data_IF_000165092306
#
_entry.id   IF_000165092306
#
_cell.length_a   1.000
_cell.length_b   1.000
_cell.length_c   1.000
_cell.angle_alpha   90.00
_cell.angle_beta   90.00
_cell.angle_gamma   90.00
#
_symmetry.space_group_name_H-M   'P 1'
#
loop_
_entity.id
_entity.type
_entity.pdbx_description
1 polymer ?
#
# COMPACT_ATOMS: atom_id res chain seq x y z
N UNK A 1 -23.62 -4.13 -45.82
CA UNK A 1 -23.67 -5.38 -46.79
C UNK A 1 -22.14 -5.93 -45.94
N UNK A 2 -21.57 -6.71 -44.67
CA UNK A 2 -21.61 -8.31 -44.52
C UNK A 2 -21.16 -8.66 -45.71
N UNK A 3 -19.88 -10.01 -45.03
CA UNK A 3 -19.43 -10.72 -44.30
C UNK A 3 -18.72 -11.17 -43.74
N UNK A 4 -19.38 -11.43 -42.41
CA UNK A 4 -19.47 -13.25 -42.21
C UNK A 4 -18.12 -14.07 -41.74
N UNK A 5 -17.78 -13.91 -40.80
CA UNK A 5 -18.13 -15.65 -39.93
C UNK A 5 -17.12 -16.13 -39.67
N UNK A 6 -16.54 -16.50 -38.78
CA UNK A 6 -16.38 -17.68 -37.90
C UNK A 6 -17.14 -18.07 -36.35
N UNK A 7 -17.73 -18.80 -36.38
CA UNK A 7 -18.41 -19.60 -35.36
C UNK A 7 -17.30 -20.83 -35.22
N UNK A 8 -16.87 -20.93 -33.86
CA UNK A 8 -17.28 -21.57 -32.92
C UNK A 8 -16.63 -21.89 -31.53
N UNK A 9 -17.50 -22.47 -30.57
CA UNK A 9 -16.71 -23.12 -29.49
C UNK A 9 -16.34 -21.94 -28.23
N UNK A 10 -17.09 -21.50 -26.94
CA UNK A 10 -17.54 -22.73 -25.90
C UNK A 10 -18.46 -22.23 -25.36
N UNK A 11 -19.53 -22.91 -25.15
CA UNK A 11 -20.99 -23.25 -24.03
C UNK A 11 -20.73 -24.63 -23.94
N UNK A 12 -20.07 -24.95 -22.67
CA UNK A 12 -20.48 -25.70 -21.58
C UNK A 12 -19.89 -25.42 -20.51
N UNK A 13 -20.03 -24.89 -19.72
CA UNK A 13 -19.56 -25.03 -18.22
C UNK A 13 -20.67 -23.86 -17.51
N UNK A 14 -21.72 -24.29 -17.09
CA UNK A 14 -22.32 -23.54 -15.78
C UNK A 14 -23.13 -24.74 -14.87
N UNK A 15 -23.28 -25.12 -13.77
CA UNK A 15 -23.19 -23.42 -12.91
C UNK A 15 -22.57 -23.51 -11.89
N UNK A 16 -22.48 -22.83 -10.56
CA UNK A 16 -21.71 -23.03 -9.23
C UNK A 16 -20.84 -22.20 -8.59
N UNK A 17 -20.67 -20.93 -8.82
CA UNK A 17 -20.45 -19.92 -7.73
C UNK A 17 -21.64 -19.63 -6.97
N UNK A 18 -21.43 -21.29 -5.97
CA UNK A 18 -22.21 -21.02 -4.81
C UNK A 18 -20.88 -20.17 -3.94
N UNK A 19 -21.45 -19.06 -3.82
CA UNK A 19 -20.75 -18.11 -2.82
C UNK A 19 -20.35 -18.95 -1.56
N UNK A 20 -19.07 -19.23 -1.35
CA UNK A 20 -18.49 -19.70 -0.18
C UNK A 20 -18.68 -18.63 0.71
N UNK A 21 -19.68 -18.61 1.71
CA UNK A 21 -19.47 -17.85 2.71
C UNK A 21 -18.26 -16.94 3.27
N UNK A 22 -18.24 -15.91 3.08
CA UNK A 22 -17.16 -15.43 3.72
C UNK A 22 -16.75 -15.61 5.13
N UNK A 23 -16.13 -16.70 5.16
CA UNK A 23 -15.54 -17.62 6.08
C UNK A 23 -14.30 -16.05 6.78
N UNK A 24 -14.13 -14.97 8.18
CA UNK A 24 -13.55 -14.67 8.83
C UNK A 24 -12.49 -16.17 9.03
N UNK A 25 -12.19 -17.10 8.42
CA UNK A 25 -10.75 -17.70 8.78
C UNK A 25 -9.69 -17.26 8.68
N UNK A 26 -9.14 -18.00 9.80
CA UNK A 26 -7.56 -17.30 10.13
C UNK A 26 -7.07 -17.01 9.15
N UNK A 27 -6.29 -15.64 8.76
CA UNK A 27 -5.59 -15.45 7.48
C UNK A 27 -4.37 -16.39 8.06
N UNK A 28 -3.75 -17.40 6.89
CA UNK A 28 -2.47 -18.20 7.08
C UNK A 28 -1.49 -17.18 6.88
N UNK A 29 -1.81 -16.81 6.85
CA UNK A 29 -0.43 -15.46 7.61
C UNK A 29 -0.99 -14.90 8.86
N UNK A 30 -0.93 -15.58 9.55
CA UNK A 30 -0.75 -15.05 11.41
C UNK A 30 -0.55 -13.71 11.27
N UNK A 31 -1.04 -12.60 11.81
CA UNK A 31 -0.92 -11.20 11.78
C UNK A 31 1.19 -10.68 12.21
N UNK A 32 1.99 -10.44 10.91
CA UNK A 32 2.95 -9.94 11.30
C UNK A 32 2.96 -9.15 12.18
N UNK A 33 3.39 -9.35 13.49
CA UNK A 33 3.19 -8.20 14.52
C UNK A 33 4.81 -8.02 14.29
N UNK A 34 5.22 -6.53 14.53
CA UNK A 34 6.67 -6.24 14.38
C UNK A 34 6.80 -6.64 16.24
N UNK A 35 8.32 -7.46 16.62
CA UNK A 35 8.82 -7.80 17.60
C UNK A 35 8.70 -8.97 18.39
N UNK A 36 9.82 -9.51 18.55
CA UNK A 36 10.18 -10.73 19.21
C UNK A 36 9.71 -10.74 20.20
N UNK A 37 8.71 -10.71 20.98
CA UNK A 37 7.57 -11.21 21.82
C UNK A 37 7.73 -12.82 22.39
N UNK A 38 8.21 -13.11 23.85
CA UNK A 38 8.21 -14.49 24.23
C UNK A 38 6.81 -15.37 23.51
N UNK A 39 7.40 -16.24 23.00
CA UNK A 39 6.22 -17.59 22.78
C UNK A 39 5.04 -17.44 23.70
N UNK A 40 4.03 -17.43 23.26
CA UNK A 40 2.51 -17.17 24.12
C UNK A 40 2.96 -18.26 25.01
N UNK A 41 2.44 -18.49 26.12
CA UNK A 41 2.62 -19.70 27.03
C UNK A 41 1.25 -20.68 26.82
N UNK A 42 1.81 -22.02 26.90
CA UNK A 42 0.42 -22.99 26.97
C UNK A 42 -0.61 -22.77 27.44
N UNK A 43 -0.27 -22.15 28.61
CA UNK A 43 -1.74 -21.61 29.58
C UNK A 43 -2.62 -20.22 28.54
N UNK A 44 -2.01 -19.28 28.03
CA UNK A 44 -2.29 -18.54 27.31
C UNK A 44 -3.18 -19.09 26.08
N UNK A 45 -2.69 -19.81 25.43
CA UNK A 45 -3.01 -20.68 24.45
C UNK A 45 -4.15 -21.38 24.42
N UNK A 46 -4.22 -22.33 26.28
CA UNK A 46 -5.47 -22.98 26.12
C UNK A 46 -6.32 -21.89 26.11
N UNK A 47 -6.49 -20.77 27.27
CA UNK A 47 -7.14 -19.77 27.42
C UNK A 47 -8.04 -19.22 26.51
N UNK A 48 -7.34 -18.65 25.30
CA UNK A 48 -7.48 -18.64 24.02
C UNK A 48 -8.57 -19.03 23.67
N UNK A 49 -7.67 -20.77 23.40
CA UNK A 49 -8.87 -21.80 22.50
C UNK A 49 -10.49 -21.69 23.63
N UNK A 50 -10.43 -22.04 24.89
CA UNK A 50 -11.21 -22.28 25.40
C UNK A 50 -12.81 -21.21 25.82
N UNK A 51 -11.99 -19.60 25.04
CA UNK A 51 -12.82 -19.07 24.65
C UNK A 51 -13.32 -18.60 23.50
N UNK A 52 -12.53 -19.24 22.66
CA UNK A 52 -13.01 -19.43 21.17
C UNK A 52 -14.10 -20.31 20.97
N UNK A 53 -14.09 -21.62 21.85
CA UNK A 53 -15.20 -22.76 22.08
C UNK A 53 -16.20 -21.85 22.30
N UNK A 54 -16.08 -21.38 23.66
CA UNK A 54 -17.39 -20.76 23.88
C UNK A 54 -18.12 -19.54 22.91
N UNK A 55 -17.62 -19.05 22.04
CA UNK A 55 -17.99 -18.18 20.88
C UNK A 55 -18.33 -18.97 19.96
N UNK A 56 -17.92 -20.14 19.69
CA UNK A 56 -17.99 -21.04 18.40
C UNK A 56 -19.52 -21.84 19.30
N UNK A 57 -19.78 -21.97 20.18
CA UNK A 57 -20.84 -22.10 21.00
C UNK A 57 -22.09 -21.54 20.55
N UNK A 58 -22.11 -20.52 20.20
CA UNK A 58 -23.16 -18.64 20.47
C UNK A 58 -23.17 -18.11 22.26
N UNK A 59 -22.40 -18.80 22.54
CA UNK A 59 -22.21 -18.03 24.23
C UNK A 59 -21.50 -17.15 24.46
N UNK A 60 -21.87 -15.64 23.53
CA UNK A 60 -21.20 -14.39 23.42
C UNK A 60 -20.72 -13.86 24.96
N UNK A 61 -22.02 -14.28 25.89
CA UNK A 61 -21.33 -13.00 27.43
C UNK A 61 -20.01 -14.34 27.69
N UNK A 62 -20.50 -15.61 28.04
CA UNK A 62 -19.28 -16.25 28.86
C UNK A 62 -18.00 -15.94 27.66
N UNK A 63 -18.26 -16.03 26.81
CA UNK A 63 -17.30 -15.93 25.43
C UNK A 63 -16.12 -14.34 25.97
N UNK A 64 -17.09 -13.26 25.39
CA UNK A 64 -16.18 -11.63 26.75
C UNK A 64 -16.19 -12.33 27.83
N UNK A 65 -16.65 -12.50 28.80
CA UNK A 65 -16.22 -12.56 30.02
C UNK A 65 -14.71 -13.43 29.58
N UNK A 66 -14.65 -14.39 29.55
CA UNK A 66 -13.50 -15.41 29.28
C UNK A 66 -12.15 -14.76 28.68
N UNK A 67 -12.64 -13.91 27.63
CA UNK A 67 -11.50 -13.17 26.70
C UNK A 67 -11.24 -11.94 27.94
N UNK A 68 -12.18 -10.98 28.51
CA UNK A 68 -11.62 -10.38 29.37
C UNK A 68 -10.59 -10.73 30.36
N UNK A 69 -10.57 -11.97 30.77
CA UNK A 69 -9.96 -12.43 31.67
C UNK A 69 -8.26 -12.86 31.10
N UNK A 70 -8.60 -13.04 30.12
CA UNK A 70 -7.08 -13.36 29.35
C UNK A 70 -6.52 -12.18 29.07
N UNK A 71 -7.46 -10.96 28.73
CA UNK A 71 -7.30 -10.07 28.38
C UNK A 71 -6.14 -9.25 29.33
N UNK A 72 -6.59 -8.91 30.79
CA UNK A 72 -5.83 -8.83 32.10
C UNK A 72 -4.32 -9.93 32.24
N UNK A 73 -5.15 -11.18 31.84
CA UNK A 73 -3.75 -12.06 32.89
C UNK A 73 -2.94 -12.47 32.11
N UNK A 74 -2.77 -12.27 30.33
CA UNK A 74 -1.93 -12.86 29.46
C UNK A 74 -0.40 -11.55 29.48
N UNK A 75 0.50 -12.16 29.51
CA UNK A 75 1.77 -11.22 29.24
C UNK A 75 2.14 -11.21 27.98
N UNK A 76 1.56 -11.84 27.51
CA UNK A 76 1.91 -11.84 25.45
C UNK A 76 0.92 -10.78 25.08
N UNK A 77 1.77 -9.78 24.24
CA UNK A 77 0.85 -9.07 23.24
C UNK A 77 -0.06 -9.66 22.53
N UNK A 78 0.33 -10.83 21.86
CA UNK A 78 -0.36 -11.12 20.81
C UNK A 78 -1.62 -11.53 21.32
N UNK A 79 -1.52 -12.91 22.56
CA UNK A 79 -2.74 -13.38 23.00
C UNK A 79 -3.62 -11.92 23.47
N UNK A 80 -3.15 -11.15 24.45
CA UNK A 80 -4.12 -10.01 24.14
C UNK A 80 -4.50 -9.80 23.10
N UNK A 81 -4.02 -9.87 22.03
CA UNK A 81 -4.94 -8.86 20.91
C UNK A 81 -5.82 -9.93 20.52
N UNK A 82 -5.59 -11.20 20.30
CA UNK A 82 -6.57 -11.89 19.90
C UNK A 82 -7.69 -11.82 21.14
N UNK A 83 -7.41 -11.62 22.06
CA UNK A 83 -8.29 -11.89 23.51
C UNK A 83 -9.48 -10.67 23.01
N UNK A 84 -8.76 -9.44 22.52
CA UNK A 84 -9.40 -8.27 22.27
C UNK A 84 -10.36 -7.98 21.12
N UNK A 85 -9.79 -8.93 20.30
CA UNK A 85 -10.64 -9.39 18.95
C UNK A 85 -11.84 -10.37 19.34
N UNK A 86 -11.65 -11.17 19.62
CA UNK A 86 -13.01 -12.34 20.68
C UNK A 86 -14.19 -11.43 21.56
N UNK A 87 -13.36 -10.45 22.48
CA UNK A 87 -14.56 -9.30 22.53
C UNK A 87 -15.33 -8.63 21.34
N UNK A 88 -14.72 -7.67 20.92
CA UNK A 88 -14.87 -7.11 19.81
C UNK A 88 -15.73 -7.94 18.84
N UNK A 89 -15.91 -9.33 18.48
CA UNK A 89 -16.18 -10.27 18.01
C UNK A 89 -17.46 -10.55 18.22
N UNK A 90 -17.65 -11.23 19.52
CA UNK A 90 -18.67 -11.35 20.65
C UNK A 90 -19.46 -10.58 20.58
N UNK A 91 -19.00 -9.44 20.69
CA UNK A 91 -20.14 -7.71 21.15
C UNK A 91 -21.18 -7.53 19.57
N UNK A 92 -20.06 -7.77 18.88
CA UNK A 92 -21.16 -7.90 17.67
C UNK A 92 -21.97 -8.41 17.44
N UNK A 93 -21.44 -9.99 17.30
CA UNK A 93 -22.46 -10.90 17.35
C UNK A 93 -23.80 -11.01 18.39
N UNK A 94 -23.43 -11.01 19.29
CA UNK A 94 -24.35 -10.48 20.44
C UNK A 94 -25.62 -9.31 20.01
N UNK A 95 -25.13 -7.96 19.38
CA UNK A 95 -26.19 -7.38 18.81
C UNK A 95 -25.60 -6.09 19.70
N UNK A 96 -24.54 -5.64 20.56
CA UNK A 96 -24.56 -5.03 21.46
C UNK A 96 -23.47 -3.69 20.56
N UNK A 97 -23.98 -2.81 19.20
CA UNK A 97 -23.25 -2.00 18.14
C UNK A 97 -22.47 -1.02 18.58
N UNK A 98 -23.12 -0.63 19.76
CA UNK A 98 -22.06 0.74 20.47
C UNK A 98 -20.70 -0.05 21.31
N UNK A 99 -20.96 -0.76 21.67
CA UNK A 99 -20.04 -1.49 22.51
C UNK A 99 -18.72 -2.11 21.50
N UNK A 100 -19.20 -2.53 20.59
CA UNK A 100 -18.73 -3.62 19.60
C UNK A 100 -17.62 -2.55 18.99
N UNK A 101 -17.99 -1.42 18.28
CA UNK A 101 -17.31 -0.20 17.66
C UNK A 101 -16.51 0.44 18.51
N UNK A 102 -16.89 0.89 20.22
CA UNK A 102 -15.90 0.96 21.13
C UNK A 102 -14.50 0.07 21.09
N UNK A 103 -15.02 -1.59 20.92
CA UNK A 103 -14.00 -2.02 20.71
C UNK A 103 -13.53 -3.00 19.73
N UNK A 104 -13.70 -2.65 18.69
CA UNK A 104 -12.90 -2.84 17.08
C UNK A 104 -12.38 -1.34 17.06
N UNK A 105 -12.41 -0.12 18.11
CA UNK A 105 -11.29 1.07 17.62
C UNK A 105 -10.24 0.68 18.97
N UNK A 106 -10.32 0.41 19.99
CA UNK A 106 -9.65 -0.40 20.94
C UNK A 106 -8.68 -1.20 19.90
N UNK A 107 -8.90 -2.03 19.96
CA UNK A 107 -8.35 -3.19 18.71
C UNK A 107 -8.09 -2.29 17.43
N UNK A 108 -8.11 -1.61 16.89
CA UNK A 108 -7.51 -0.76 16.25
C UNK A 108 -6.49 -0.18 16.58
N UNK A 109 -6.18 0.57 17.57
CA UNK A 109 -5.09 0.90 18.01
C UNK A 109 -3.98 0.53 19.13
N UNK A 110 -4.32 -0.82 18.75
CA UNK A 110 -2.85 -1.73 18.58
C UNK A 110 -2.23 -1.94 17.58
N UNK A 111 -2.48 -1.64 16.12
CA UNK A 111 -1.74 -2.32 15.23
C UNK A 111 -1.03 -0.71 14.89
N UNK A 112 0.16 -0.45 14.02
CA UNK A 112 0.69 0.61 13.34
C UNK A 112 -0.51 1.28 12.52
N UNK A 113 -0.68 2.50 12.68
CA UNK A 113 -0.67 3.51 11.84
C UNK A 113 -0.63 3.34 10.77
N UNK A 114 -1.55 2.90 9.43
CA UNK A 114 -1.22 2.64 8.15
C UNK A 114 -1.27 1.21 7.61
N UNK A 115 -1.38 0.31 8.89
CA UNK A 115 -1.49 -1.33 8.23
C UNK A 115 -2.64 -1.56 8.04
N UNK A 116 -2.72 -2.90 7.01
CA UNK A 116 -3.81 -3.58 6.77
C UNK A 116 -4.92 -3.96 8.09
N UNK A 117 -4.34 -4.11 8.81
CA UNK A 117 -5.27 -4.86 10.18
C UNK A 117 -5.47 -3.04 10.93
N UNK A 118 -5.32 -2.03 10.97
CA UNK A 118 -5.54 -0.83 11.24
C UNK A 118 -6.74 -0.29 9.98
N UNK A 119 -6.76 -0.37 8.89
CA UNK A 119 -7.54 -0.02 8.24
C UNK A 119 -8.77 -0.97 8.30
N UNK A 120 -8.86 -2.44 8.34
CA UNK A 120 -9.98 -3.13 8.00
C UNK A 120 -10.42 -2.54 9.71
N UNK A 121 -9.96 -2.89 10.83
CA UNK A 121 -10.69 -2.56 12.58
C UNK A 121 -11.07 -1.17 12.18
N UNK A 122 -10.74 -0.15 11.71
CA UNK A 122 -10.79 1.14 11.66
C UNK A 122 -12.72 1.34 10.71
N UNK A 123 -12.59 0.19 9.53
CA UNK A 123 -13.32 0.46 8.77
C UNK A 123 -15.00 0.20 9.26
N UNK A 124 -14.59 -1.12 10.23
CA UNK A 124 -15.48 -2.14 10.55
C UNK A 124 -16.49 -1.13 12.00
N UNK A 125 -15.12 -0.42 12.53
CA UNK A 125 -15.82 0.53 13.80
C UNK A 125 -16.72 1.27 12.95
N UNK A 126 -16.00 2.01 11.69
CA UNK A 126 -17.31 3.28 11.15
C UNK A 126 -18.47 2.28 10.78
N UNK A 127 -18.43 1.48 10.07
CA UNK A 127 -20.10 0.79 9.83
C UNK A 127 -20.82 0.70 11.23
N UNK A 128 -19.99 -0.23 12.15
CA UNK A 128 -21.16 -0.08 13.83
C UNK A 128 -21.18 0.96 14.16
N UNK A 129 -20.51 2.12 14.17
CA UNK A 129 -20.84 3.43 14.30
C UNK A 129 -22.08 4.15 13.61
N UNK A 130 -21.99 4.16 12.65
CA UNK A 130 -23.07 4.07 11.03
C UNK A 130 -24.29 3.88 11.39
N UNK A 131 -24.53 2.33 11.93
CA UNK A 131 -25.45 2.20 12.07
C UNK A 131 -25.49 1.36 13.67
N UNK A 132 -26.30 2.23 14.42
CA UNK A 132 -26.94 1.96 15.88
C UNK A 132 -27.70 1.23 15.83
N UNK A 133 -28.85 0.80 15.18
CA UNK A 133 -29.62 0.10 15.22
C UNK A 133 -28.92 -1.50 14.50
N UNK A 134 -27.61 -1.57 13.95
CA UNK A 134 -27.44 -2.87 13.20
C UNK A 134 -27.54 -2.99 12.19
N UNK A 135 -29.19 -2.81 11.49
CA UNK A 135 -29.52 -2.79 10.11
C UNK A 135 -28.70 -2.47 9.60
N UNK A 136 -27.97 -2.91 8.36
CA UNK A 136 -27.42 -2.42 7.56
C UNK A 136 -28.75 -2.29 6.05
N UNK A 137 -28.94 -1.32 5.82
CA UNK A 137 -29.71 -1.31 4.38
C UNK A 137 -28.97 -1.03 3.46
N UNK A 138 -29.04 -1.74 2.44
CA UNK A 138 -28.03 -1.51 1.28
C UNK A 138 -28.79 -0.31 -0.11
N UNK A 139 -30.63 -1.16 0.19
CA UNK A 139 -30.92 0.27 -0.69
C UNK A 139 -32.48 0.07 -0.09
N UNK A 140 -33.39 0.89 -0.22
CA UNK A 140 -34.78 1.43 0.84
C UNK A 140 -35.46 0.06 0.21
N UNK A 141 -35.29 -1.16 -0.32
CA UNK A 141 -36.20 -2.16 -0.54
C UNK A 141 -35.95 -3.13 0.16
N UNK A 142 -34.86 -3.47 0.99
CA UNK A 142 -34.94 -5.27 1.57
C UNK A 142 -34.84 -5.04 2.86
N UNK A 143 -36.21 -5.13 3.09
CA UNK A 143 -37.40 -5.44 4.26
C UNK A 143 -37.37 -6.99 4.64
N UNK A 144 -35.90 -7.16 5.25
CA UNK A 144 -35.66 -8.15 5.85
C UNK A 144 -34.84 -8.07 6.86
N UNK A 145 -34.51 -8.80 8.04
CA UNK A 145 -33.84 -8.43 8.80
C UNK A 145 -32.40 -8.55 9.23
N UNK A 146 -31.60 -8.38 8.51
CA UNK A 146 -30.31 -8.82 8.46
C UNK A 146 -29.73 -7.77 9.06
N UNK A 147 -28.57 -8.60 10.10
CA UNK A 147 -27.99 -7.55 10.73
C UNK A 147 -26.70 -7.62 10.80
N UNK A 148 -25.76 -6.47 10.83
CA UNK A 148 -24.19 -6.09 10.98
C UNK A 148 -23.81 -7.82 12.15
N UNK A 149 -24.38 -8.21 12.65
CA UNK A 149 -24.22 -10.03 13.68
C UNK A 149 -23.72 -10.81 12.06
N UNK A 150 -24.50 -10.85 11.35
CA UNK A 150 -23.93 -11.45 9.84
C UNK A 150 -22.71 -11.34 8.61
N UNK A 151 -22.20 -12.16 8.61
CA UNK A 151 -20.19 -11.50 8.26
C UNK A 151 -20.46 -11.12 6.75
N UNK A 152 -21.70 -11.84 5.48
CA UNK A 152 -21.96 -11.27 4.65
C UNK A 152 -22.44 -10.00 4.64
N UNK A 153 -23.07 -9.55 5.78
CA UNK A 153 -23.95 -8.00 5.81
C UNK A 153 -22.77 -6.95 6.04
N UNK A 154 -21.85 -7.68 7.02
CA UNK A 154 -20.72 -6.72 7.46
C UNK A 154 -19.68 -6.52 6.23
N UNK A 155 -19.68 -7.71 5.36
CA UNK A 155 -18.65 -7.29 4.33
C UNK A 155 -19.40 -6.55 3.00
N UNK A 156 -20.89 -6.65 2.67
CA UNK A 156 -21.13 -5.83 1.97
C UNK A 156 -21.35 -4.31 2.32
N UNK A 157 -21.24 -4.54 3.55
CA UNK A 157 -21.00 -3.01 4.26
C UNK A 157 -19.32 -2.15 4.28
N UNK A 158 -18.31 -3.19 4.35
CA UNK A 158 -16.95 -2.46 3.54
C UNK A 158 -17.10 -2.62 2.44
N UNK A 159 -17.52 -3.45 1.95
CA UNK A 159 -17.25 -2.96 0.57
C UNK A 159 -18.07 -1.36 0.23
N UNK A 160 -18.72 -1.00 0.74
CA UNK A 160 -19.28 0.24 0.40
C UNK A 160 -18.75 1.39 0.27
N UNK A 161 -17.66 1.10 2.38
CA UNK A 161 -16.93 2.09 2.47
C UNK A 161 -15.63 2.22 2.25
N UNK A 162 -14.76 0.74 1.43
CA UNK A 162 -14.30 1.06 0.63
C UNK A 162 -14.21 1.53 -0.90
N UNK A 163 -15.62 1.08 -1.51
CA UNK A 163 -16.16 2.27 -2.89
C UNK A 163 -16.06 3.86 -2.73
N UNK A 164 -16.84 3.68 -1.46
CA UNK A 164 -16.50 5.50 -1.02
C UNK A 164 -15.02 6.04 -0.87
N UNK A 165 -14.43 5.33 -0.42
CA UNK A 165 -13.18 5.84 0.05
C UNK A 165 -11.74 6.35 -1.56
N UNK A 166 -12.39 4.60 -2.28
CA UNK A 166 -11.74 5.18 -3.57
C UNK A 166 -12.78 6.26 -4.32
N UNK A 167 -13.77 6.36 -4.31
CA UNK A 167 -14.51 7.87 -5.11
C UNK A 167 -13.75 9.09 -4.73
N UNK A 168 -13.48 9.06 -3.31
CA UNK A 168 -12.74 10.55 -3.03
C UNK A 168 -11.41 10.60 -3.14
N UNK A 169 -10.40 9.52 -3.59
CA UNK A 169 -8.97 8.98 -3.60
C UNK A 169 -9.01 9.32 -5.48
N UNK A 170 -9.95 9.13 -5.98
CA UNK A 170 -10.19 9.29 -7.18
C UNK A 170 -10.17 10.59 -7.70
N UNK A 171 -10.79 11.92 -6.86
CA UNK A 171 -11.07 13.33 -7.12
C UNK A 171 -9.52 13.70 -6.99
N UNK A 172 -8.56 13.12 -6.05
CA UNK A 172 -7.14 13.55 -5.85
C UNK A 172 -6.34 13.57 -6.90
N UNK A 173 -6.90 12.38 -7.93
CA UNK A 173 -5.42 12.23 -8.94
C UNK A 173 -5.14 13.06 -10.05
N UNK A 174 -6.22 14.00 -10.35
CA UNK A 174 -5.99 15.22 -11.10
C UNK A 174 -4.82 16.08 -10.54
N UNK A 175 -4.63 15.70 -8.87
CA UNK A 175 -3.07 16.57 -8.32
C UNK A 175 -1.68 15.59 -9.28
N UNK A 176 -1.58 14.66 -9.38
CA UNK A 176 -0.45 14.37 -9.79
C UNK A 176 -0.24 14.73 -11.12
N UNK A 177 -1.31 15.21 -11.99
CA UNK A 177 -1.05 15.94 -13.82
C UNK A 177 -0.16 17.20 -13.53
N UNK A 178 -0.44 17.83 -12.25
CA UNK A 178 -0.69 19.16 -11.71
C UNK A 178 0.83 18.95 -11.20
N UNK A 179 1.25 18.41 -10.92
CA UNK A 179 2.82 18.38 -9.93
C UNK A 179 3.91 18.90 -10.13
N UNK A 180 4.74 20.00 -9.97
CA UNK A 180 6.18 20.45 -10.64
C UNK A 180 6.88 19.79 -10.93
N UNK A 181 7.27 19.16 -9.82
CA UNK A 181 8.29 18.38 -9.53
C UNK A 181 8.77 16.94 -9.30
N UNK A 182 9.09 15.99 -9.77
CA UNK A 182 9.34 14.56 -9.46
C UNK A 182 9.24 14.38 -8.36
N UNK A 183 9.91 15.03 -7.23
CA UNK A 183 9.52 14.65 -5.67
C UNK A 183 8.13 14.99 -5.29
N UNK A 184 7.24 16.04 -5.85
CA UNK A 184 5.89 16.29 -5.64
C UNK A 184 5.16 14.82 -6.25
N UNK A 185 5.34 14.89 -7.39
CA UNK A 185 4.23 13.53 -7.75
C UNK A 185 4.73 12.41 -7.08
N UNK A 186 5.93 11.89 -6.53
CA UNK A 186 5.95 10.74 -5.56
C UNK A 186 5.84 10.95 -4.30
N UNK A 187 5.80 12.36 -3.84
CA UNK A 187 5.11 12.72 -2.37
C UNK A 187 3.50 12.35 -2.74
N UNK A 188 2.70 12.83 -3.36
CA UNK A 188 1.84 13.12 -3.44
C UNK A 188 1.06 11.06 -4.10
N UNK A 189 1.99 10.61 -4.81
CA UNK A 189 1.56 9.37 -5.17
C UNK A 189 1.57 8.04 -4.20
N UNK A 190 2.69 8.57 -3.45
CA UNK A 190 3.19 7.72 -2.06
C UNK A 190 1.62 7.24 -0.95
N UNK A 191 1.35 8.86 -0.74
CA UNK A 191 0.41 8.75 -0.15
C UNK A 191 -1.01 8.29 -0.70
N UNK A 192 -1.29 8.43 -1.87
CA UNK A 192 -2.48 8.04 -2.91
C UNK A 192 -2.32 5.92 -2.54
N UNK A 193 -1.71 5.41 -2.78
CA UNK A 193 -1.20 4.33 -3.20
C UNK A 193 -0.94 4.04 -1.86
N UNK A 194 -0.81 4.55 -0.52
CA UNK A 194 -1.19 4.10 0.54
C UNK A 194 -2.51 3.79 1.20
N UNK A 195 -3.26 5.05 0.84
CA UNK A 195 -4.70 4.62 0.77
C UNK A 195 -5.54 3.81 0.05
N UNK A 196 -5.02 3.79 -1.39
CA UNK A 196 -5.57 2.90 -1.98
C UNK A 196 -5.19 1.40 -1.34
N UNK A 197 -4.07 1.27 -0.97
CA UNK A 197 -3.78 -0.44 -0.42
C UNK A 197 -4.87 -0.51 0.43
N UNK A 198 -4.78 0.27 1.71
CA UNK A 198 -5.64 0.14 3.02
C UNK A 198 -7.12 -0.01 2.27
N UNK A 199 -7.82 0.74 1.29
CA UNK A 199 -9.04 0.57 0.99
C UNK A 199 -9.46 -0.99 0.27
N UNK A 200 -8.24 -0.95 -0.42
CA UNK A 200 -8.26 -2.82 -0.87
C UNK A 200 -8.21 -3.77 -0.33
N UNK A 201 -7.52 -3.54 1.36
CA UNK A 201 -7.04 -4.54 2.78
C UNK A 201 -8.59 -4.38 3.41
N UNK A 202 -9.12 -3.04 3.27
CA UNK A 202 -10.48 -3.52 3.74
C UNK A 202 -11.80 -4.55 2.67
N UNK A 203 -11.37 -4.13 1.65
CA UNK A 203 -13.07 -4.99 0.67
C UNK A 203 -11.47 -5.55 -0.83
N UNK A 204 -11.00 -6.46 -0.68
CA UNK A 204 -9.97 -7.19 -1.90
C UNK A 204 -10.84 -6.95 -2.83
N UNK A 205 -12.35 -6.78 -3.07
CA UNK A 205 -13.01 -7.45 -4.02
C UNK A 205 -13.61 -6.30 -5.17
N UNK A 206 -12.48 -4.94 -4.22
CA UNK A 206 -13.10 -3.52 -4.87
C UNK A 206 -11.95 -3.46 -6.20
N UNK A 207 -12.48 -3.34 -7.25
CA UNK A 207 -12.05 -2.91 -8.96
C UNK A 207 -10.52 -2.23 -8.63
N UNK A 208 -9.95 -2.47 -9.46
CA UNK A 208 -8.22 -1.93 -9.23
C UNK A 208 -8.30 -0.96 -10.69
N UNK A 209 -9.07 -0.07 -11.18
CA UNK A 209 -8.92 0.75 -12.06
C UNK A 209 -8.72 1.97 -11.88
N UNK A 210 -9.16 2.71 -10.38
CA UNK A 210 -8.67 3.78 -9.64
C UNK A 210 -7.45 3.85 -9.58
N UNK A 211 -6.77 2.90 -8.61
CA UNK A 211 -5.31 2.85 -8.23
C UNK A 211 -4.54 2.83 -9.98
N UNK A 212 -4.73 2.54 -10.46
CA UNK A 212 -4.13 1.79 -11.78
C UNK A 212 -4.21 3.37 -12.78
N UNK A 213 -5.35 4.09 -12.24
CA UNK A 213 -5.20 5.11 -12.74
C UNK A 213 -4.14 6.15 -12.15
N UNK A 214 -4.31 6.28 -10.92
CA UNK A 214 -3.47 6.95 -10.51
C UNK A 214 -2.21 6.56 -10.47
N UNK A 215 -1.39 5.29 -10.37
CA UNK A 215 -0.22 4.97 -10.89
C UNK A 215 0.08 5.47 -12.35
N UNK A 216 -0.71 4.92 -13.65
CA UNK A 216 0.03 5.96 -14.23
C UNK A 216 -0.40 6.92 -14.97
N UNK A 217 -1.30 7.88 -14.16
CA UNK A 217 -0.89 9.17 -13.91
C UNK A 217 0.56 9.78 -13.27
N UNK A 218 0.97 9.02 -12.22
CA UNK A 218 2.04 9.52 -11.88
C UNK A 218 3.01 9.11 -12.81
N UNK A 219 2.93 8.26 -13.07
CA UNK A 219 4.38 7.37 -14.20
C UNK A 219 4.42 8.81 -15.07
N UNK A 220 3.64 8.55 -15.93
CA UNK A 220 3.20 9.56 -17.50
C UNK A 220 3.86 11.26 -16.72
N UNK A 221 3.05 11.27 -15.62
CA UNK A 221 3.81 12.85 -14.88
C UNK A 221 5.70 13.02 -14.73
N UNK A 222 5.84 11.91 -13.68
CA UNK A 222 7.56 11.66 -14.03
C UNK A 222 8.05 11.17 -15.55
N UNK A 223 7.45 11.03 -16.40
CA UNK A 223 8.67 10.99 -17.71
C UNK A 223 8.25 12.14 -18.45
N UNK A 224 7.39 12.94 -18.00
CA UNK A 224 7.26 14.79 -18.83
C UNK A 224 8.24 15.22 -17.54
N UNK A 225 8.65 15.24 -16.29
CA UNK A 225 9.07 15.77 -15.87
C UNK A 225 10.84 15.52 -15.62
N UNK A 226 11.13 14.28 -16.06
CA UNK A 226 12.25 14.07 -16.11
C UNK A 226 12.71 14.00 -17.24
N UNK A 227 12.28 13.78 -18.14
CA UNK A 227 13.10 14.27 -19.51
C UNK A 227 13.64 15.57 -19.46
N UNK A 228 13.37 16.34 -19.55
CA UNK A 228 14.44 17.23 -19.78
C UNK A 228 15.24 17.76 -18.97
N UNK A 229 14.91 17.18 -17.50
CA UNK A 229 16.19 17.16 -16.37
C UNK A 229 17.56 16.19 -16.67
N UNK A 230 16.68 14.76 -17.51
CA UNK A 230 17.94 14.01 -18.02
C UNK A 230 18.71 14.90 -18.92
N UNK A 231 17.97 15.54 -20.56
CA UNK A 231 18.42 16.38 -21.37
C UNK A 231 20.18 17.03 -20.83
N UNK A 232 19.18 17.58 -19.17
CA UNK A 232 20.12 19.15 -19.31
C UNK A 232 21.07 18.86 -18.38
N UNK A 233 21.06 17.62 -17.73
CA UNK A 233 21.93 16.48 -17.09
C UNK A 233 23.23 16.15 -18.16
N UNK A 234 22.64 15.48 -19.03
CA UNK A 234 23.43 14.97 -20.02
C UNK A 234 24.49 15.76 -20.79
N UNK A 235 23.81 17.20 -21.27
CA UNK A 235 24.32 18.27 -22.01
C UNK A 235 25.55 18.60 -20.76
N UNK A 236 25.05 18.81 -19.53
CA UNK A 236 25.95 19.08 -18.61
C UNK A 236 27.32 18.73 -18.29
N UNK A 237 27.06 17.03 -18.49
CA UNK A 237 27.99 15.70 -18.22
C UNK A 237 29.05 16.02 -19.34
N UNK A 238 28.39 16.30 -20.50
CA UNK A 238 29.15 16.58 -22.08
C UNK A 238 30.36 18.07 -21.86
N UNK A 239 29.57 19.21 -21.46
CA UNK A 239 30.10 20.37 -20.68
C UNK A 239 31.21 19.93 -19.43
N UNK A 240 31.52 19.28 -18.79
CA UNK A 240 32.50 18.86 -17.93
C UNK A 240 33.34 18.33 -18.39
N UNK A 241 33.41 17.29 -19.07
CA UNK A 241 34.16 15.96 -19.65
C UNK A 241 34.80 16.80 -20.53
N UNK A 242 34.74 18.34 -21.66
CA UNK A 242 35.28 18.93 -22.33
C UNK A 242 36.16 20.04 -21.95
N UNK A 243 35.56 20.26 -20.30
CA UNK A 243 35.89 21.28 -19.18
C UNK A 243 37.52 20.30 -18.61
N UNK A 244 37.00 18.92 -18.48
CA UNK A 244 38.42 18.22 -17.69
C UNK A 244 39.39 17.55 -18.39
N UNK A 245 38.86 17.52 -20.01
CA UNK A 245 40.13 16.88 -20.99
C UNK A 245 40.87 18.54 -21.42
N UNK A 246 40.24 19.00 -21.97
CA UNK A 246 41.25 20.43 -22.11
C UNK A 246 41.68 21.48 -20.69
N UNK A 247 41.72 20.79 -19.51
CA UNK A 247 42.07 21.18 -17.99
C UNK A 247 42.01 22.39 -18.11
N UNK A 248 40.30 23.49 -18.34
CA UNK A 248 39.77 24.35 -18.04
C UNK A 248 38.63 24.36 -16.83
N UNK A 249 38.93 23.35 -15.93
CA UNK A 249 37.70 23.35 -14.57
C UNK A 249 37.46 24.53 -13.84
N UNK A 250 37.63 25.32 -14.04
CA UNK A 250 37.02 26.26 -12.72
C UNK A 250 36.22 26.31 -11.86
N UNK A 251 36.67 26.76 -10.72
CA UNK A 251 36.14 26.69 -9.38
C UNK A 251 34.45 26.66 -9.60
N UNK A 252 33.79 27.58 -10.14
CA UNK A 252 32.49 27.31 -10.44
C UNK A 252 32.04 26.11 -11.09
N UNK A 253 32.51 25.58 -11.80
CA UNK A 253 32.21 24.18 -12.60
C UNK A 253 32.09 23.46 -11.76
N UNK A 254 33.15 23.24 -10.41
CA UNK A 254 33.67 22.07 -9.77
C UNK A 254 32.36 22.37 -8.52
N UNK A 255 31.78 23.31 -8.44
CA UNK A 255 30.72 23.22 -7.39
C UNK A 255 29.20 23.04 -8.35
N UNK A 256 29.46 23.66 -9.14
CA UNK A 256 27.84 23.08 -10.77
C UNK A 256 27.40 21.50 -10.64
N UNK A 257 28.92 20.89 -11.06
CA UNK A 257 29.25 19.17 -10.71
C UNK A 257 28.55 18.95 -9.39
N UNK A 258 28.70 19.05 -8.33
CA UNK A 258 28.72 18.97 -6.83
C UNK A 258 27.06 18.93 -6.76
N UNK A 259 26.84 20.34 -7.51
CA UNK A 259 24.99 20.02 -7.48
C UNK A 259 24.09 19.26 -8.72
N UNK A 260 24.99 19.22 -9.86
CA UNK A 260 24.40 17.98 -10.87
C UNK A 260 24.47 16.31 -9.93
N UNK A 261 25.44 16.27 -9.02
CA UNK A 261 25.79 15.11 -8.50
C UNK A 261 24.79 14.55 -7.76
N UNK A 262 24.20 15.80 -6.75
CA UNK A 262 23.34 16.14 -5.51
C UNK A 262 21.85 15.63 -5.99
N UNK A 263 21.84 16.52 -7.15
CA UNK A 263 20.46 16.18 -8.12
C UNK A 263 20.26 14.76 -8.58
N UNK A 264 21.08 13.97 -9.18
CA UNK A 264 21.26 12.77 -9.65
C UNK A 264 20.58 11.72 -8.59
N UNK A 265 21.61 11.43 -7.34
CA UNK A 265 21.11 11.01 -6.18
C UNK A 265 19.70 11.49 -5.54
N UNK A 266 19.14 13.04 -5.69
CA UNK A 266 17.69 12.69 -5.48
C UNK A 266 16.53 12.68 -6.42
N UNK A 267 16.75 12.41 -7.35
CA UNK A 267 16.30 11.91 -8.42
C UNK A 267 16.38 10.60 -8.52
N UNK A 268 17.51 9.65 -8.34
CA UNK A 268 17.19 8.08 -8.09
C UNK A 268 16.52 7.80 -6.89
N UNK A 269 16.65 8.67 -5.91
CA UNK A 269 15.78 8.16 -4.68
C UNK A 269 13.64 8.14 -4.90
N UNK A 270 13.90 9.49 -6.21
CA UNK A 270 12.23 9.61 -5.78
C UNK A 270 12.42 8.49 -6.51
N UNK A 271 12.74 7.85 -7.36
CA UNK A 271 12.39 6.65 -8.45
C UNK A 271 12.49 5.39 -7.51
N UNK A 272 13.14 5.35 -6.46
CA UNK A 272 12.86 3.96 -5.38
C UNK A 272 11.78 4.45 -4.41
N UNK A 273 10.99 5.63 -4.49
CA UNK A 273 10.32 5.57 -3.62
C UNK A 273 9.14 5.60 -4.48
N UNK A 274 9.29 5.85 -6.06
CA UNK A 274 8.03 5.61 -6.99
C UNK A 274 8.06 4.26 -7.16
N UNK A 275 8.91 3.78 -7.14
CA UNK A 275 8.51 1.98 -7.16
C UNK A 275 8.14 0.97 -6.10
N UNK A 276 8.50 1.74 -4.78
CA UNK A 276 7.80 1.21 -4.08
C UNK A 276 6.46 1.39 -2.87
N UNK A 277 5.85 2.87 -4.11
CA UNK A 277 4.51 2.83 -3.94
C UNK A 277 3.77 2.55 -5.20
N UNK A 278 4.43 2.39 -6.30
CA UNK A 278 3.72 1.57 -6.94
C UNK A 278 3.72 -0.22 -6.58
N UNK A 279 4.54 -1.02 -5.87
CA UNK A 279 4.41 -2.01 -5.14
C UNK A 279 2.82 -2.21 -3.92
N UNK A 280 2.53 -0.83 -3.97
CA UNK A 280 1.29 -0.80 -3.01
C UNK A 280 0.31 -0.77 -3.61
N UNK A 281 -0.40 -0.84 -5.25
CA UNK A 281 -1.10 -0.63 -5.83
C UNK A 281 -0.99 -1.19 -6.89
N UNK A 282 -0.27 -2.26 -7.31
CA UNK A 282 -0.27 -3.33 -7.90
C UNK A 282 -1.42 -4.56 -7.79
N UNK A 283 -2.89 -4.25 -8.38
CA UNK A 283 -3.90 -4.95 -8.94
C UNK A 283 -3.85 -6.12 -10.01
N UNK A 284 -3.59 -7.54 -9.50
CA UNK A 284 -3.49 -8.16 -10.95
C UNK A 284 -2.35 -7.94 -11.43
N UNK A 285 -2.02 -9.82 -11.15
CA UNK A 285 -1.07 -10.44 -12.79
C UNK A 285 -1.87 -9.79 -14.00
N UNK A 286 -0.60 -9.32 -15.07
CA UNK A 286 -1.21 -8.61 -15.99
C UNK A 286 -1.55 -7.43 -16.15
N UNK A 287 -1.53 -6.86 -15.32
CA UNK A 287 -1.38 -4.89 -15.69
C UNK A 287 0.18 -4.45 -16.14
N UNK A 288 0.03 -4.37 -17.95
CA UNK A 288 1.14 -4.20 -18.94
C UNK A 288 1.19 -2.77 -18.38
N UNK A 289 0.84 -1.91 -18.31
CA UNK A 289 0.83 -0.30 -18.09
C UNK A 289 1.99 -0.22 -16.72
N UNK A 290 1.39 -1.02 -15.93
CA UNK A 290 2.04 -1.33 -14.73
C UNK A 290 3.64 -2.04 -14.90
N UNK A 291 3.69 -2.76 -15.57
CA UNK A 291 5.39 -3.48 -16.10
C UNK A 291 5.87 -2.62 -16.84
N UNK A 292 5.07 -1.52 -17.75
CA UNK A 292 6.26 -0.66 -18.40
C UNK A 292 6.42 0.34 -17.35
N UNK A 293 5.37 1.20 -16.35
CA UNK A 293 5.73 2.12 -15.51
C UNK A 293 7.37 1.46 -14.87
N UNK A 294 7.16 0.29 -14.53
CA UNK A 294 8.26 -0.74 -13.24
C UNK A 294 10.14 -0.44 -14.52
N UNK A 295 9.71 -0.85 -15.97
CA UNK A 295 10.76 -0.91 -16.70
C UNK A 295 11.03 0.62 -16.72
N UNK A 296 10.40 1.68 -17.21
CA UNK A 296 10.60 2.96 -17.24
C UNK A 296 11.27 3.97 -15.97
N UNK A 297 10.87 3.40 -14.72
CA UNK A 297 11.52 3.75 -13.46
C UNK A 297 12.70 3.61 -12.88
N UNK A 298 12.98 1.94 -13.60
CA UNK A 298 14.26 1.32 -13.33
C UNK A 298 14.95 1.67 -14.08
N UNK A 299 14.85 2.04 -15.54
CA UNK A 299 15.95 2.91 -16.40
C UNK A 299 15.86 3.75 -16.26
N UNK A 300 15.59 4.68 -15.88
CA UNK A 300 15.73 6.46 -15.12
C UNK A 300 16.60 6.69 -13.98
N UNK A 301 16.12 5.47 -12.83
CA UNK A 301 17.05 5.14 -11.48
C UNK A 301 18.69 4.81 -12.24
N UNK A 302 18.41 3.96 -13.31
CA UNK A 302 20.14 3.67 -13.76
C UNK A 302 20.55 4.26 -13.98
N UNK A 303 19.88 5.28 -15.40
CA UNK A 303 20.59 6.30 -15.67
C UNK A 303 20.98 7.39 -14.82
N UNK A 304 20.61 7.80 -13.38
CA UNK A 304 21.19 8.40 -12.59
C UNK A 304 22.08 8.63 -11.91
N UNK A 305 21.97 6.78 -11.39
CA UNK A 305 23.26 6.30 -10.61
C UNK A 305 24.39 5.98 -11.55
N UNK A 306 24.29 6.02 -12.67
CA UNK A 306 24.97 5.77 -13.73
C UNK A 306 25.89 7.11 -14.04
N UNK A 307 25.11 8.32 -14.12
CA UNK A 307 25.46 9.50 -14.02
C UNK A 307 26.19 9.97 -13.01
N UNK A 308 25.25 9.74 -11.68
CA UNK A 308 25.96 10.71 -10.22
C UNK A 308 27.70 10.82 -10.50
N UNK A 309 28.46 9.45 -10.52
CA UNK A 309 29.75 9.51 -10.09
C UNK A 309 30.71 10.20 -11.52
N UNK A 310 30.00 10.79 -12.54
CA UNK A 310 30.62 11.95 -13.77
C UNK A 310 30.53 12.86 -13.42
N UNK A 311 29.76 13.53 -11.85
CA UNK A 311 29.64 15.19 -11.44
C UNK A 311 30.84 14.89 -10.51
N UNK A 312 31.74 14.06 -10.28
CA UNK A 312 32.87 14.04 -9.48
C UNK A 312 33.92 14.99 -9.79
N UNK A 313 34.01 15.60 -9.62
CA UNK A 313 35.55 16.48 -10.15
C UNK A 313 36.81 16.03 -9.59
N UNK A 314 37.24 15.65 -10.76
CA UNK A 314 38.84 15.07 -10.55
C UNK A 314 39.41 15.78 -9.21
N UNK A 315 40.30 15.12 -8.36
CA UNK A 315 41.29 15.69 -7.27
C UNK A 315 42.13 16.39 -7.71
N UNK A 316 42.60 17.59 -7.13
CA UNK A 316 43.61 18.46 -7.40
C UNK A 316 44.16 17.89 -6.66
N UNK A 317 45.24 17.14 -7.06
CA UNK A 317 46.57 16.17 -6.36
C UNK A 317 47.52 17.95 -6.58
N UNK A 318 48.25 18.10 -5.54
CA UNK A 318 49.54 19.00 -5.03
C UNK A 318 50.56 18.11 -6.29
N UNK A 319 51.12 19.41 -7.30
CA UNK A 319 51.53 18.96 -8.20
C UNK A 319 52.94 18.39 -7.92
N UNK A 320 52.73 16.77 -8.75
CA UNK A 320 54.33 15.78 -8.40
C UNK A 320 53.80 14.32 -9.07
N UNK A 321 52.44 14.18 -8.88
CA UNK A 321 52.14 12.78 -9.71
C UNK A 321 51.48 12.80 -11.48
N UNK A 322 52.14 12.42 -12.28
CA UNK A 322 51.75 12.19 -13.58
C UNK A 322 50.55 10.95 -13.36
N UNK A 323 49.51 10.70 -13.03
CA UNK A 323 48.78 9.82 -13.58
C UNK A 323 47.61 9.86 -14.80
N UNK A 324 47.86 9.25 -15.48
CA UNK A 324 47.02 8.54 -17.01
C UNK A 324 45.50 9.06 -16.86
N UNK A 325 44.86 10.51 -17.10
CA UNK A 325 43.43 10.44 -16.70
C UNK A 325 42.59 10.01 -17.57
N UNK A 326 43.27 8.38 -18.51
CA UNK A 326 42.64 8.10 -19.40
C UNK A 326 41.23 6.54 -18.92
N UNK A 327 41.92 6.33 -17.57
CA UNK A 327 41.41 5.29 -17.19
C UNK A 327 40.53 5.20 -16.66
N UNK A 328 39.95 6.87 -16.08
CA UNK A 328 38.37 6.59 -14.84
C UNK A 328 37.19 7.07 -15.88
N UNK A 329 37.62 7.33 -16.73
CA UNK A 329 36.22 7.25 -18.12
C UNK A 329 35.98 6.67 -18.84
N UNK A 330 36.54 5.39 -18.94
CA UNK A 330 36.33 4.14 -19.92
C UNK A 330 35.48 3.06 -19.26
N UNK A 331 34.03 3.62 -18.98
CA UNK A 331 32.74 3.10 -18.64
C UNK A 331 31.58 3.86 -19.13
#
# INVERSE_FOLDING_TARGET
>A
MRYAIVLAAVLAAGPALAGAPFTWGPSETKPAVPSAGAAATADDRQKTADAEGLFDAGKYDEAIEAARVLQRGAKDEAARTDATRLVAEALRRKGDWKAASAAYLKLRDRFEKGSDDYARYDAVSEVLRASPSGVYAPTAAAAGGKTLADDQVLADALVRVAEARIEKLKGRIPALKRARTPQEVVALFTALAEEFRQARAVAPMVSPEAEQQAAQAAAERLVELNKPILTGLTAKQTEFQTAITTRRLTANQRKEMETCKTACNELEKNEDAFLAALDNVGGAAGWAAGSQARSASTERKSAYTRMAPTFTPPMTRRTGDNMDWGSIWAW
#
